data_IF_454056397956
#
_entry.id   IF_454056397956
#
_cell.length_a   1.000
_cell.length_b   1.000
_cell.length_c   1.000
_cell.angle_alpha   90.00
_cell.angle_beta   90.00
_cell.angle_gamma   90.00
#
_symmetry.space_group_name_H-M   'P 1'
#
loop_
_entity.id
_entity.type
_entity.pdbx_description
1 polymer ?
#
# COMPACT_ATOMS: atom_id res chain seq x y z
N UNK A 1 0.16 -13.85 -5.74
CA UNK A 1 -0.01 -12.50 -4.76
C UNK A 1 0.06 -13.53 -3.32
N UNK A 2 0.55 -12.99 -2.56
CA UNK A 2 0.63 -13.49 -1.54
C UNK A 2 -0.59 -12.74 -0.60
N UNK A 3 -1.32 -13.53 -0.43
CA UNK A 3 -1.93 -13.60 1.13
C UNK A 3 -1.12 -13.66 2.01
N UNK A 4 -0.28 -12.15 2.46
CA UNK A 4 0.32 -12.46 3.83
C UNK A 4 -0.46 -12.42 5.03
N UNK A 5 0.16 -13.66 5.70
CA UNK A 5 0.37 -12.85 7.12
C UNK A 5 1.23 -11.84 6.88
N UNK A 6 0.40 -10.68 7.60
CA UNK A 6 1.37 -9.45 7.71
C UNK A 6 3.11 -10.10 7.66
N UNK A 7 3.87 -9.57 6.42
CA UNK A 7 5.42 -9.89 6.63
C UNK A 7 5.93 -9.91 8.07
N UNK A 8 5.90 -10.15 9.26
CA UNK A 8 6.15 -10.21 9.95
C UNK A 8 7.34 -11.48 10.96
N UNK A 9 7.63 -11.99 10.07
CA UNK A 9 8.68 -12.81 9.99
C UNK A 9 9.24 -14.67 9.91
N UNK A 10 7.73 -15.06 9.92
CA UNK A 10 7.22 -16.53 9.51
C UNK A 10 7.11 -16.66 8.17
N UNK A 11 7.84 -17.55 7.63
CA UNK A 11 7.71 -18.18 6.26
C UNK A 11 6.34 -18.63 5.76
N UNK A 12 5.40 -17.96 5.83
CA UNK A 12 3.78 -19.07 5.33
C UNK A 12 3.52 -18.17 4.04
N UNK A 13 3.77 -18.69 2.80
CA UNK A 13 2.80 -18.08 2.33
C UNK A 13 1.44 -18.39 2.04
N UNK A 14 0.21 -18.03 3.17
CA UNK A 14 -0.56 -18.33 3.48
C UNK A 14 -1.53 -18.23 2.55
N UNK A 15 -1.82 -18.06 1.23
CA UNK A 15 -2.45 -17.90 -0.10
C UNK A 15 -2.55 -19.64 -0.34
N UNK A 16 -3.80 -20.36 -0.88
CA UNK A 16 -4.31 -21.04 -1.31
C UNK A 16 -3.94 -21.35 -2.73
N UNK A 17 -3.08 -20.29 -3.35
CA UNK A 17 -2.52 -20.71 -4.35
C UNK A 17 -3.52 -20.20 -5.72
N UNK A 18 -2.73 -20.05 -6.89
CA UNK A 18 -3.76 -19.46 -7.77
C UNK A 18 -4.77 -20.52 -7.95
N UNK A 19 -5.85 -20.85 -7.64
CA UNK A 19 -6.94 -21.81 -7.76
C UNK A 19 -8.09 -21.19 -9.04
N UNK A 20 -8.06 -19.79 -9.02
CA UNK A 20 -8.77 -19.37 -9.97
C UNK A 20 -8.35 -18.40 -10.67
N UNK A 21 -8.12 -17.92 -11.89
CA UNK A 21 -7.89 -16.72 -12.61
C UNK A 21 -9.25 -15.67 -12.05
N UNK A 22 -8.73 -14.51 -12.23
CA UNK A 22 -9.27 -13.36 -12.04
C UNK A 22 -10.03 -12.91 -13.01
N UNK A 23 -11.62 -12.55 -12.77
CA UNK A 23 -12.30 -12.34 -13.83
C UNK A 23 -12.44 -10.86 -13.89
N UNK A 24 -12.26 -10.26 -15.49
CA UNK A 24 -11.45 -8.70 -15.22
C UNK A 24 -12.93 -8.13 -16.52
N UNK A 25 -13.78 -7.10 -16.25
CA UNK A 25 -13.90 -6.54 -17.43
C UNK A 25 -13.80 -4.58 -17.13
N UNK A 26 -13.68 -4.25 -18.54
CA UNK A 26 -13.89 -2.51 -18.66
C UNK A 26 -14.25 -2.07 -19.77
N UNK A 27 -14.94 -0.96 -20.09
CA UNK A 27 -15.81 -0.35 -20.42
C UNK A 27 -15.02 1.04 -20.78
N UNK A 28 -14.61 0.89 -22.47
CA UNK A 28 -13.79 2.50 -22.35
C UNK A 28 -14.96 3.40 -23.33
N UNK A 29 -14.97 4.49 -23.42
CA UNK A 29 -15.36 5.67 -24.69
C UNK A 29 -14.09 5.85 -24.79
N UNK A 30 -13.68 6.29 -25.93
CA UNK A 30 -13.15 7.47 -26.95
C UNK A 30 -13.47 8.30 -27.96
N UNK A 31 -13.15 9.88 -27.45
CA UNK A 31 -13.99 10.43 -27.84
C UNK A 31 -12.96 12.18 -28.67
N UNK A 32 -13.45 12.44 -29.31
CA UNK A 32 -12.27 14.31 -29.55
C UNK A 32 -11.81 14.59 -28.42
N UNK A 33 -12.94 15.02 -26.74
CA UNK A 33 -12.24 15.31 -26.01
C UNK A 33 -11.31 14.63 -25.07
N UNK A 34 -11.34 12.94 -25.47
CA UNK A 34 -10.08 12.58 -24.76
C UNK A 34 -10.77 11.16 -24.33
N UNK A 35 -10.58 10.32 -23.38
CA UNK A 35 -11.17 9.49 -23.04
C UNK A 35 -12.37 9.14 -21.63
N UNK A 36 -12.86 8.28 -21.42
CA UNK A 36 -13.28 7.84 -19.84
C UNK A 36 -12.78 6.35 -19.74
N UNK A 37 -12.96 5.67 -18.54
CA UNK A 37 -13.07 3.99 -18.94
C UNK A 37 -13.91 4.02 -17.12
N UNK A 38 -14.04 2.75 -17.48
CA UNK A 38 -14.76 2.10 -16.13
C UNK A 38 -14.05 0.58 -16.15
N UNK A 39 -13.42 -0.20 -15.21
CA UNK A 39 -13.63 -1.58 -14.71
C UNK A 39 -13.91 -2.16 -13.24
N UNK A 40 -13.99 -3.30 -13.48
CA UNK A 40 -14.07 -4.28 -12.36
C UNK A 40 -13.34 -5.36 -12.52
N UNK A 41 -12.93 -5.80 -11.47
CA UNK A 41 -11.83 -7.32 -11.25
C UNK A 41 -13.14 -8.06 -9.94
N UNK A 42 -13.03 -9.43 -10.16
CA UNK A 42 -13.37 -10.21 -9.32
C UNK A 42 -11.73 -10.98 -8.77
N UNK A 43 -11.20 -11.15 -7.47
CA UNK A 43 -9.89 -12.01 -7.22
C UNK A 43 -10.48 -12.61 -6.35
N UNK A 44 -9.92 -13.92 -6.38
CA UNK A 44 -9.49 -15.45 -5.66
C UNK A 44 -8.71 -14.85 -4.39
N UNK A 45 -9.48 -14.48 -2.90
CA UNK A 45 -8.79 -13.96 -2.05
C UNK A 45 -8.56 -15.01 -0.97
N UNK A 46 -8.87 -16.56 -1.04
CA UNK A 46 -9.11 -17.52 -0.36
C UNK A 46 -7.30 -17.92 0.60
N UNK A 47 -7.88 -18.06 1.74
CA UNK A 47 -6.23 -18.45 2.35
C UNK A 47 -5.77 -19.94 2.13
N UNK A 48 -4.83 -20.42 2.67
CA UNK A 48 -4.32 -21.49 2.37
C UNK A 48 -4.70 -22.48 4.44
N UNK A 49 -3.83 -23.66 3.85
CA UNK A 49 -3.87 -24.63 4.98
C UNK A 49 -3.46 -23.48 6.58
N UNK A 50 -4.57 -24.18 7.68
CA UNK A 50 -3.87 -23.60 8.91
C UNK A 50 -2.93 -24.48 9.00
N UNK A 51 -1.87 -23.56 10.13
CA UNK A 51 -0.95 -23.58 10.87
C UNK A 51 0.98 -24.12 9.93
N UNK A 52 1.92 -24.01 10.64
CA UNK A 52 2.71 -24.11 9.81
C UNK A 52 3.27 -25.36 8.93
N UNK A 53 3.79 -25.09 7.59
CA UNK A 53 3.83 -26.21 6.49
C UNK A 53 2.17 -26.63 6.14
N UNK A 54 1.26 -26.14 6.12
CA UNK A 54 0.19 -25.59 5.19
C UNK A 54 -0.08 -27.44 5.12
N UNK A 55 -0.52 -27.64 6.29
CA UNK A 55 -0.73 -29.37 6.87
C UNK A 55 -2.66 -29.27 6.37
N UNK A 56 -2.84 -30.44 5.28
CA UNK A 56 -4.32 -30.67 5.12
C UNK A 56 -4.57 -31.03 6.27
N UNK A 57 -4.57 -31.74 7.79
CA UNK A 57 -4.89 -31.88 8.65
C UNK A 57 -5.75 -31.11 9.34
N UNK A 58 -5.17 -29.91 9.38
CA UNK A 58 -5.71 -29.09 10.02
C UNK A 58 -6.94 -28.06 9.50
N UNK A 59 -7.48 -28.09 8.34
CA UNK A 59 -8.20 -27.89 7.05
C UNK A 59 -7.69 -26.37 6.73
N UNK A 60 -8.50 -25.50 6.33
CA UNK A 60 -8.52 -24.01 6.21
C UNK A 60 -9.83 -23.29 6.25
N UNK A 61 -9.48 -21.71 5.77
CA UNK A 61 -10.74 -20.67 6.28
C UNK A 61 -11.28 -20.97 5.22
N UNK A 62 -12.77 -20.78 4.73
CA UNK A 62 -13.84 -20.91 3.82
C UNK A 62 -12.93 -19.81 2.67
N UNK A 63 -13.80 -20.19 0.93
CA UNK A 63 -13.13 -19.98 0.41
C UNK A 63 -14.21 -18.17 0.44
N UNK A 64 -12.88 -17.37 -0.21
CA UNK A 64 -13.35 -15.99 -0.13
C UNK A 64 -12.84 -15.19 -1.30
N UNK A 65 -13.69 -14.36 -1.72
CA UNK A 65 -13.56 -13.96 -2.85
C UNK A 65 -13.70 -12.44 -2.74
N UNK A 66 -12.25 -11.58 -3.43
CA UNK A 66 -12.67 -10.47 -3.28
C UNK A 66 -12.95 -9.13 -4.86
N UNK A 67 -13.24 -7.82 -4.08
CA UNK A 67 -13.22 -7.55 -5.82
C UNK A 67 -12.92 -6.33 -5.77
N UNK A 68 -12.64 -5.40 -7.13
CA UNK A 68 -12.37 -3.88 -6.92
C UNK A 68 -12.99 -3.11 -8.25
N UNK A 69 -13.18 -1.75 -8.42
CA UNK A 69 -13.43 -1.42 -9.41
C UNK A 69 -12.98 0.11 -9.56
N UNK A 70 -12.30 0.31 -10.71
CA UNK A 70 -12.00 1.88 -10.99
C UNK A 70 -12.38 2.19 -11.77
N UNK A 71 -12.47 4.02 -12.14
CA UNK A 71 -12.97 4.79 -13.19
C UNK A 71 -12.39 5.77 -13.12
N UNK A 72 -11.82 6.38 -14.49
CA UNK A 72 -11.08 7.03 -14.63
C UNK A 72 -11.32 7.51 -16.29
N UNK A 73 -10.39 8.75 -16.13
CA UNK A 73 -10.99 9.82 -17.40
C UNK A 73 -9.71 10.56 -17.75
N UNK A 74 -9.24 10.96 -19.31
CA UNK A 74 -8.31 11.99 -19.46
C UNK A 74 -9.60 13.22 -20.51
N UNK A 75 -9.20 14.22 -20.56
CA UNK A 75 -9.32 15.01 -21.16
C UNK A 75 -8.03 15.57 -21.80
N UNK A 76 -8.62 16.19 -23.31
CA UNK A 76 -7.76 17.08 -24.06
C UNK A 76 -8.34 18.31 -23.93
N UNK A 77 -7.20 19.45 -24.71
CA UNK A 77 -7.25 20.77 -25.15
C UNK A 77 -7.70 21.42 -24.29
N UNK A 78 -7.46 21.01 -22.44
CA UNK A 78 -8.21 21.62 -21.56
C UNK A 78 -8.40 23.21 -21.55
N UNK A 79 -9.67 23.91 -21.14
CA UNK A 79 -9.81 25.34 -21.20
C UNK A 79 -9.56 25.94 -22.22
N UNK A 80 -9.39 25.25 -23.36
CA UNK A 80 -9.07 25.94 -24.79
C UNK A 80 -7.85 26.04 -25.22
N UNK A 81 -6.52 25.47 -24.18
CA UNK A 81 -5.39 25.16 -24.46
C UNK A 81 -5.38 24.01 -25.17
N UNK A 82 -4.40 24.35 -26.29
CA UNK A 82 -4.63 23.20 -27.60
C UNK A 82 -2.96 21.94 -27.09
N UNK A 83 -3.09 20.91 -26.55
CA UNK A 83 -2.34 20.10 -26.38
C UNK A 83 -2.02 19.90 -24.85
N UNK A 84 -2.65 20.70 -24.21
CA UNK A 84 -3.06 20.42 -22.73
C UNK A 84 -3.81 19.00 -21.94
N UNK A 85 -3.25 18.77 -21.05
CA UNK A 85 -4.28 17.31 -20.42
C UNK A 85 -4.47 17.46 -19.01
N UNK A 86 -5.76 17.20 -18.87
CA UNK A 86 -5.75 16.63 -17.54
C UNK A 86 -6.22 15.12 -17.54
N UNK A 87 -6.19 14.71 -16.24
CA UNK A 87 -6.67 13.29 -15.87
C UNK A 87 -6.33 12.64 -14.61
N UNK A 88 -7.52 12.55 -14.02
CA UNK A 88 -8.12 11.25 -13.03
C UNK A 88 -8.45 10.05 -12.76
N UNK A 89 -8.28 9.24 -12.30
CA UNK A 89 -8.40 7.88 -11.97
C UNK A 89 -8.84 7.97 -10.21
N UNK A 90 -10.06 7.17 -10.17
CA UNK A 90 -10.51 6.82 -8.49
C UNK A 90 -10.00 5.21 -8.55
N UNK A 91 -10.17 4.44 -7.52
CA UNK A 91 -10.24 3.08 -7.57
C UNK A 91 -10.31 2.69 -6.20
N UNK A 92 -11.93 1.47 -6.00
CA UNK A 92 -11.87 0.75 -4.40
C UNK A 92 -12.10 -0.56 -4.82
N UNK A 93 -11.35 -1.00 -3.49
CA UNK A 93 -11.10 -2.37 -3.50
C UNK A 93 -11.41 -3.26 -1.89
N UNK A 94 -11.90 -4.71 -2.37
CA UNK A 94 -12.09 -5.42 -0.85
C UNK A 94 -11.33 -6.69 -1.36
N UNK A 95 -10.58 -6.92 -0.64
CA UNK A 95 -10.02 -8.41 -0.94
C UNK A 95 -9.03 -8.52 -2.62
N UNK A 96 -8.99 -6.97 -2.80
CA UNK A 96 -8.47 -7.11 -4.26
C UNK A 96 -7.13 -6.20 -4.57
N UNK A 97 -6.68 -5.56 -3.14
CA UNK A 97 -5.66 -4.65 -3.19
C UNK A 97 -4.89 -4.14 -4.48
N UNK A 98 -4.39 -5.51 -4.91
CA UNK A 98 -3.13 -5.23 -6.47
C UNK A 98 -3.86 -4.48 -7.59
N UNK A 99 -5.07 -4.18 -7.52
CA UNK A 99 -6.00 -3.52 -8.76
C UNK A 99 -5.91 -1.89 -8.18
N UNK A 100 -5.78 -1.42 -7.14
CA UNK A 100 -5.24 -0.23 -6.52
C UNK A 100 -4.08 0.22 -6.09
N UNK A 101 -3.12 -0.58 -6.05
CA UNK A 101 -2.14 -0.28 -5.27
C UNK A 101 -0.67 -1.12 -6.15
N UNK A 102 -1.07 -1.87 -7.40
CA UNK A 102 -0.23 -2.50 -8.21
C UNK A 102 0.46 -3.94 -7.46
N UNK A 103 1.02 -3.44 -6.22
CA UNK A 103 1.31 -4.72 -5.46
C UNK A 103 0.74 -4.42 -3.57
N UNK A 104 1.28 -5.96 -3.18
CA UNK A 104 0.60 -6.40 -2.34
C UNK A 104 2.33 -6.12 -1.43
N UNK A 105 2.21 -5.56 -0.31
CA UNK A 105 4.03 -5.64 0.72
C UNK A 105 3.77 -4.37 1.23
N UNK A 106 5.13 -4.50 1.79
CA UNK A 106 5.66 -3.88 2.98
C UNK A 106 6.04 -2.15 2.32
N UNK A 107 6.09 -1.09 3.13
CA UNK A 107 6.05 -0.04 2.60
C UNK A 107 7.05 0.37 4.07
N UNK A 108 8.06 1.42 4.46
CA UNK A 108 8.93 1.79 5.14
C UNK A 108 9.35 2.95 5.05
N UNK A 109 9.22 4.12 5.22
CA UNK A 109 10.32 5.89 5.53
C UNK A 109 10.67 5.49 6.71
N UNK A 110 11.78 6.05 7.04
CA UNK A 110 12.76 6.49 8.14
C UNK A 110 13.50 7.75 8.08
N UNK A 111 13.82 8.53 8.83
CA UNK A 111 14.20 9.78 8.55
C UNK A 111 15.42 9.32 9.78
N UNK A 112 16.87 10.31 9.55
CA UNK A 112 17.81 10.36 10.58
C UNK A 112 17.72 10.70 11.70
N UNK A 113 15.98 11.27 12.42
CA UNK A 113 15.87 11.77 13.65
C UNK A 113 15.32 10.73 14.49
N UNK A 114 15.34 9.23 14.15
CA UNK A 114 15.30 8.39 14.67
C UNK A 114 13.89 8.29 14.60
N UNK A 115 12.92 8.63 13.70
CA UNK A 115 11.61 8.52 13.22
C UNK A 115 11.47 6.94 12.10
N UNK A 116 10.47 6.51 12.61
CA UNK A 116 10.33 5.69 11.10
C UNK A 116 8.74 5.54 10.93
N UNK A 117 8.18 5.39 10.05
CA UNK A 117 6.89 5.02 9.88
C UNK A 117 6.95 4.08 8.83
N UNK A 118 5.92 2.81 8.70
CA UNK A 118 5.77 2.30 7.83
C UNK A 118 3.50 1.88 7.96
N UNK A 119 3.65 0.74 6.71
CA UNK A 119 2.44 0.26 6.55
C UNK A 119 2.54 -0.78 5.34
N UNK A 120 1.90 -2.12 5.20
CA UNK A 120 1.53 -3.05 4.76
C UNK A 120 0.22 -3.15 3.78
N UNK A 121 -0.06 -4.04 2.60
CA UNK A 121 -0.75 -4.09 1.92
C UNK A 121 -0.92 -5.18 1.81
N UNK A 122 -1.82 -6.05 2.50
CA UNK A 122 -2.70 -7.45 1.95
C UNK A 122 -3.92 -7.39 0.96
N UNK A 123 -4.13 -8.47 0.19
CA UNK A 123 -5.51 -9.00 0.15
C UNK A 123 -6.38 -9.53 1.11
N UNK A 124 -5.89 -9.56 2.38
CA UNK A 124 -6.79 -9.96 3.11
C UNK A 124 -5.97 -10.42 4.26
N UNK A 125 -6.44 -10.76 5.84
CA UNK A 125 -5.35 -11.52 7.02
C UNK A 125 -6.82 -12.53 7.90
N UNK A 126 -5.76 -13.62 8.06
CA UNK A 126 -6.47 -14.91 8.64
C UNK A 126 -5.53 -14.93 9.50
N UNK A 127 -5.98 -15.95 10.97
CA UNK A 127 -5.00 -16.10 11.55
C UNK A 127 -4.87 -17.91 11.35
N UNK A 128 -3.98 -18.31 11.00
CA UNK A 128 -3.30 -19.74 10.99
C UNK A 128 -3.10 -20.31 11.91
N UNK A 129 -2.37 -19.98 13.37
CA UNK A 129 -1.62 -20.54 14.12
C UNK A 129 -2.79 -22.08 14.42
N UNK A 130 -2.09 -23.01 15.04
CA UNK A 130 -2.66 -24.02 15.63
C UNK A 130 -3.24 -23.65 17.01
N UNK A 131 -4.57 -24.53 17.11
CA UNK A 131 -5.14 -23.62 18.60
C UNK A 131 -4.57 -24.14 20.07
N UNK A 132 -3.47 -24.00 20.15
CA UNK A 132 -2.83 -23.72 21.63
C UNK A 132 -1.77 -22.52 21.97
N UNK A 133 -2.21 -21.24 20.92
CA UNK A 133 -1.47 -20.07 21.28
C UNK A 133 -2.31 -18.91 20.34
N UNK A 134 -3.51 -18.75 21.30
CA UNK A 134 -4.45 -17.67 20.82
C UNK A 134 -5.85 -17.93 20.12
N UNK A 135 -6.19 -17.20 19.55
CA UNK A 135 -7.94 -17.07 19.16
C UNK A 135 -8.26 -18.24 18.68
N UNK A 136 -7.28 -18.75 17.75
CA UNK A 136 -8.04 -20.28 16.89
C UNK A 136 -7.98 -19.82 15.41
N UNK A 137 -8.47 -21.01 14.17
CA UNK A 137 -8.54 -20.44 13.40
C UNK A 137 -9.62 -19.25 13.16
N UNK A 138 -9.39 -18.80 12.39
CA UNK A 138 -10.15 -17.70 12.16
C UNK A 138 -10.46 -17.83 10.10
N UNK A 139 -11.81 -17.10 9.73
CA UNK A 139 -11.73 -16.83 8.32
C UNK A 139 -11.03 -15.73 7.98
N UNK A 140 -11.25 -15.43 6.09
CA UNK A 140 -10.07 -14.89 6.00
C UNK A 140 -11.18 -12.97 5.92
N UNK A 141 -10.67 -12.02 6.78
CA UNK A 141 -11.10 -10.43 6.76
C UNK A 141 -10.12 -9.87 5.29
N UNK A 142 -10.73 -9.39 4.91
CA UNK A 142 -10.73 -8.50 3.68
C UNK A 142 -9.79 -7.04 3.87
N UNK A 143 -9.08 -6.76 3.34
CA UNK A 143 -8.55 -5.53 3.56
C UNK A 143 -9.36 -4.80 2.74
N UNK A 144 -9.65 -3.65 2.82
CA UNK A 144 -10.08 -2.53 2.16
C UNK A 144 -9.15 -1.64 1.79
N UNK A 145 -8.90 -1.31 0.23
CA UNK A 145 -8.15 -0.41 -0.61
C UNK A 145 -8.65 0.92 -1.28
N UNK A 146 -8.50 1.90 -0.80
CA UNK A 146 -9.30 3.28 -2.21
C UNK A 146 -8.06 4.13 -2.23
N UNK A 147 -8.02 4.78 -3.60
CA UNK A 147 -7.61 5.56 -3.66
C UNK A 147 -7.65 6.69 -5.00
N UNK A 148 -7.53 8.04 -5.10
CA UNK A 148 -7.61 8.66 -6.38
C UNK A 148 -5.81 9.47 -6.77
N UNK A 149 -5.84 9.40 -8.03
CA UNK A 149 -5.11 9.96 -8.17
C UNK A 149 -5.05 10.76 -10.05
N UNK A 150 -4.07 12.13 -10.15
CA UNK A 150 -4.35 12.65 -11.09
C UNK A 150 -3.40 13.34 -11.26
N UNK A 151 -3.52 14.51 -12.89
CA UNK A 151 -2.47 14.97 -13.31
C UNK A 151 -3.17 16.36 -14.02
N UNK A 152 -2.60 17.00 -14.22
CA UNK A 152 -2.26 17.95 -15.53
C UNK A 152 -1.74 18.98 -15.80
N UNK A 153 -1.35 18.64 -17.33
CA UNK A 153 -0.07 18.83 -18.33
C UNK A 153 -0.60 20.52 -19.53
N UNK A 154 0.34 21.25 -18.85
CA UNK A 154 0.80 22.01 -19.58
C UNK A 154 1.75 22.43 -21.01
N UNK A 155 1.29 22.62 -22.12
CA UNK A 155 2.24 22.68 -22.75
C UNK A 155 2.76 24.33 -23.34
N UNK A 156 3.43 24.88 -22.78
CA UNK A 156 4.05 26.44 -22.49
C UNK A 156 4.60 26.48 -24.08
N UNK A 157 4.87 25.34 -25.04
CA UNK A 157 5.17 25.56 -26.18
C UNK A 157 5.95 23.98 -26.88
N UNK A 158 5.63 23.69 -28.43
CA UNK A 158 6.09 22.77 -28.41
C UNK A 158 7.33 22.01 -28.06
N UNK A 159 8.11 22.66 -27.87
CA UNK A 159 9.48 22.23 -26.68
C UNK A 159 9.68 22.16 -25.34
N UNK A 160 8.49 23.09 -24.52
CA UNK A 160 8.42 23.04 -23.01
C UNK A 160 6.73 22.81 -22.45
N UNK A 161 6.68 22.05 -21.51
CA UNK A 161 5.58 21.32 -20.76
C UNK A 161 6.31 21.14 -18.96
N UNK A 162 4.89 21.32 -18.71
CA UNK A 162 5.18 20.64 -17.18
C UNK A 162 3.68 20.62 -16.55
N UNK A 163 4.33 19.14 -16.09
CA UNK A 163 2.93 18.60 -15.08
C UNK A 163 3.05 18.60 -14.16
N UNK A 164 1.51 18.78 -13.32
CA UNK A 164 1.56 18.88 -11.86
C UNK A 164 0.99 17.45 -11.66
N UNK A 165 0.85 16.80 -10.51
CA UNK A 165 0.22 15.42 -10.44
C UNK A 165 0.40 15.03 -9.13
N UNK A 166 -0.39 14.45 -8.55
CA UNK A 166 -0.59 13.49 -7.38
C UNK A 166 -1.43 12.69 -7.26
N UNK A 167 -1.57 12.33 -5.79
CA UNK A 167 -2.54 10.95 -5.52
C UNK A 167 -2.74 10.70 -4.29
N UNK A 168 -3.58 10.04 -3.56
CA UNK A 168 -3.87 9.69 -2.06
C UNK A 168 -4.21 8.30 -2.05
N UNK A 169 -4.05 7.46 -1.53
CA UNK A 169 -4.39 5.93 -1.61
C UNK A 169 -4.38 5.58 0.51
N UNK A 170 -5.25 4.83 0.55
CA UNK A 170 -5.84 4.55 1.95
C UNK A 170 -6.26 2.65 2.31
N UNK A 171 -5.56 2.38 2.86
CA UNK A 171 -5.53 0.92 3.63
C UNK A 171 -5.91 0.79 4.64
N UNK A 172 -7.30 -0.16 4.90
CA UNK A 172 -7.98 -0.12 5.94
C UNK A 172 -8.04 -1.98 6.23
N UNK A 173 -7.96 -1.85 7.46
CA UNK A 173 -8.16 -2.87 8.22
C UNK A 173 -9.57 -3.11 9.22
N UNK A 174 -10.31 -4.00 9.02
CA UNK A 174 -11.21 -4.00 9.61
C UNK A 174 -10.96 -4.45 11.02
N UNK A 175 -12.22 -4.30 12.46
CA UNK A 175 -11.66 -4.56 13.70
C UNK A 175 -11.51 -5.81 13.85
N UNK A 176 -11.77 -6.79 12.86
CA UNK A 176 -11.03 -8.65 13.34
C UNK A 176 -9.65 -8.37 13.15
N UNK A 177 -9.43 -8.03 11.71
CA UNK A 177 -8.26 -8.27 11.21
C UNK A 177 -7.23 -7.17 12.07
N UNK A 178 -7.85 -6.43 12.11
CA UNK A 178 -6.73 -5.68 13.59
C UNK A 178 -6.68 -6.32 14.32
N UNK A 179 -7.50 -7.21 15.26
CA UNK A 179 -7.36 -7.90 16.21
C UNK A 179 -5.96 -8.86 15.78
N UNK A 180 -6.07 -9.82 14.96
CA UNK A 180 -5.54 -10.87 14.26
C UNK A 180 -4.09 -10.20 14.23
N UNK A 181 -4.28 -9.26 13.31
CA UNK A 181 -2.62 -8.56 13.34
C UNK A 181 -2.16 -8.63 14.70
N UNK A 182 -3.16 -7.90 15.62
CA UNK A 182 -2.44 -7.25 16.62
C UNK A 182 -1.80 -8.31 18.06
N UNK A 183 -2.16 -9.72 17.66
CA UNK A 183 -2.12 -10.99 18.49
C UNK A 183 -0.64 -11.45 18.32
N UNK A 184 -0.29 -11.34 17.15
CA UNK A 184 0.68 -11.71 15.88
C UNK A 184 2.03 -10.48 15.82
N UNK A 185 1.87 -9.40 16.48
CA UNK A 185 3.19 -8.54 16.69
C UNK A 185 4.03 -8.67 17.55
N UNK A 186 3.96 -9.48 18.85
CA UNK A 186 4.55 -9.52 19.77
C UNK A 186 5.83 -10.11 19.50
N UNK A 187 5.99 -10.79 18.36
CA UNK A 187 7.58 -11.64 17.96
C UNK A 187 8.11 -11.03 17.24
N UNK A 188 9.38 -10.43 16.99
CA UNK A 188 10.45 -9.72 16.09
C UNK A 188 10.89 -10.10 14.71
N UNK A 189 10.38 -9.25 13.98
CA UNK A 189 11.70 -8.00 13.86
C UNK A 189 11.06 -7.06 14.22
N UNK A 190 9.49 -6.75 14.99
CA UNK A 190 9.26 -5.46 15.81
C UNK A 190 9.26 -5.45 17.10
N UNK A 191 9.69 -6.11 17.49
CA UNK A 191 10.11 -6.54 18.75
C UNK A 191 9.95 -4.78 19.87
N UNK A 192 8.53 -4.87 20.62
CA UNK A 192 8.50 -3.91 21.47
C UNK A 192 6.96 -3.05 20.62
N UNK A 193 6.40 -3.75 19.43
CA UNK A 193 4.97 -2.78 18.98
C UNK A 193 4.09 -4.03 20.07
N UNK A 194 3.78 -3.81 21.26
CA UNK A 194 2.88 -4.79 22.00
C UNK A 194 1.48 -3.93 22.10
N UNK A 195 0.66 -3.88 20.68
CA UNK A 195 -0.67 -3.63 20.67
C UNK A 195 -1.37 -4.59 21.33
N UNK A 196 -1.01 -5.67 22.66
CA UNK A 196 -1.54 -6.48 23.04
C UNK A 196 -2.76 -6.24 23.91
N UNK A 197 -3.93 -7.34 23.49
CA UNK A 197 -4.48 -7.99 24.56
C UNK A 197 -3.59 -7.97 25.38
N UNK A 198 -3.95 -7.93 26.84
CA UNK A 198 -2.94 -8.62 28.20
C UNK A 198 -3.64 -9.96 28.27
N UNK A 199 -2.39 -10.66 27.75
CA UNK A 199 -2.28 -12.28 27.74
C UNK A 199 -2.42 -12.51 29.01
N UNK A 200 -3.14 -12.95 30.24
CA UNK A 200 -2.79 -13.21 31.38
C UNK A 200 -1.82 -14.03 31.95
N UNK A 201 -0.92 -13.12 32.57
CA UNK A 201 0.34 -13.85 32.79
C UNK A 201 1.55 -13.21 32.44
N UNK A 202 1.10 -12.62 31.40
CA UNK A 202 2.76 -11.69 30.77
C UNK A 202 3.14 -11.03 31.78
N UNK A 203 4.92 -10.75 31.47
CA UNK A 203 5.03 -9.02 32.69
C UNK A 203 4.48 -8.41 31.88
N UNK A 204 3.94 -7.01 32.52
CA UNK A 204 3.65 -5.79 31.34
C UNK A 204 4.82 -5.86 30.44
N UNK A 205 3.97 -5.09 29.33
CA UNK A 205 4.23 -4.73 27.67
C UNK A 205 5.58 -4.17 28.07
N UNK A 206 6.52 -4.21 27.28
CA UNK A 206 7.65 -2.98 26.46
C UNK A 206 7.18 -1.98 25.86
N UNK A 207 7.04 -0.81 26.98
CA UNK A 207 6.30 0.52 26.80
C UNK A 207 6.59 0.75 25.54
N UNK A 208 5.58 1.24 24.43
CA UNK A 208 5.84 2.32 23.17
C UNK A 208 4.50 2.04 22.35
N UNK A 209 3.49 1.63 22.26
CA UNK A 209 2.34 1.37 21.13
C UNK A 209 1.36 1.70 22.14
N UNK A 210 -0.07 1.84 21.89
CA UNK A 210 -1.67 2.37 21.98
C UNK A 210 -1.59 2.70 23.35
N UNK A 211 -0.75 3.13 24.54
CA UNK A 211 -1.12 3.23 25.85
C UNK A 211 -1.07 4.97 26.48
N UNK A 212 -0.55 5.53 25.35
CA UNK A 212 -0.16 7.33 25.41
C UNK A 212 -1.04 8.16 24.56
N UNK A 213 -0.85 8.90 25.03
CA UNK A 213 -1.28 10.58 24.03
C UNK A 213 -0.80 10.12 22.56
N UNK A 214 -1.28 10.25 21.66
CA UNK A 214 -0.91 9.76 19.99
C UNK A 214 -0.34 8.98 19.76
N UNK A 215 -0.29 8.02 20.62
CA UNK A 215 -0.15 5.87 20.08
C UNK A 215 -1.73 5.68 19.86
N UNK A 216 -1.22 5.03 18.75
CA UNK A 216 -2.10 3.95 17.57
C UNK A 216 -1.41 2.58 17.75
N UNK A 217 -2.79 2.05 17.76
CA UNK A 217 -2.28 0.07 17.48
C UNK A 217 -3.56 -0.19 16.57
N UNK A 218 -3.38 1.07 15.42
CA UNK A 218 -3.96 0.42 14.05
C UNK A 218 -3.16 0.21 12.89
N UNK A 219 -3.50 -1.21 12.55
CA UNK A 219 -2.20 -1.00 11.14
C UNK A 219 -2.85 -0.53 9.97
N UNK A 220 -4.28 0.62 9.54
CA UNK A 220 -4.40 1.13 9.00
C UNK A 220 -3.62 2.60 8.27
N UNK A 221 -3.32 2.67 7.16
CA UNK A 221 -2.15 3.58 7.07
C UNK A 221 -2.63 4.53 5.66
N UNK A 222 -2.12 5.34 5.32
CA UNK A 222 -2.48 6.14 4.09
C UNK A 222 -1.34 6.91 3.36
N UNK A 223 -0.99 7.20 2.56
CA UNK A 223 0.10 8.25 2.16
C UNK A 223 -0.42 8.53 1.16
N UNK A 224 -0.02 10.35 0.32
CA UNK A 224 -0.52 10.80 -0.69
C UNK A 224 0.78 11.37 -1.37
N UNK A 225 0.65 12.11 -2.41
CA UNK A 225 2.02 12.70 -2.95
C UNK A 225 1.60 13.56 -3.93
N UNK A 226 2.35 14.47 -3.93
CA UNK A 226 2.30 15.58 -4.90
C UNK A 226 3.80 16.27 -5.55
N UNK A 227 3.34 16.29 -6.92
CA UNK A 227 4.64 16.47 -7.50
C UNK A 227 4.57 17.54 -8.85
N UNK A 228 5.46 18.03 -9.30
CA UNK A 228 5.70 18.69 -10.34
C UNK A 228 7.59 17.69 -12.01
N UNK A 229 6.74 18.11 -12.90
CA UNK A 229 7.99 17.82 -13.67
C UNK A 229 7.75 18.48 -14.77
N UNK A 230 8.89 19.32 -14.88
CA UNK A 230 8.86 20.56 -16.25
C UNK A 230 10.37 19.78 -17.18
N UNK A 231 9.65 19.79 -18.71
CA UNK A 231 10.56 18.77 -19.24
C UNK A 231 10.61 19.97 -20.47
N UNK A 232 11.87 19.27 -21.27
CA UNK A 232 12.32 20.33 -22.48
C UNK A 232 12.71 19.35 -23.43
N UNK A 233 12.30 19.64 -24.73
CA UNK A 233 12.61 18.55 -25.75
C UNK A 233 12.97 19.65 -26.90
N UNK A 234 14.50 19.99 -26.66
CA UNK A 234 15.30 20.63 -27.81
C UNK A 234 15.32 20.01 -29.27
N UNK A 235 15.06 18.56 -29.45
CA UNK A 235 15.45 17.82 -30.29
C UNK A 235 13.51 16.79 -29.85
N UNK A 236 12.83 16.15 -31.27
CA UNK A 236 12.32 15.41 -31.00
C UNK A 236 12.68 13.75 -30.19
N UNK A 237 14.07 13.88 -30.05
CA UNK A 237 14.41 12.39 -30.00
C UNK A 237 14.96 12.60 -28.38
N UNK A 238 15.06 13.86 -28.04
CA UNK A 238 16.00 13.74 -26.53
C UNK A 238 14.76 14.68 -26.03
N UNK A 239 14.32 14.50 -24.29
CA UNK A 239 13.68 14.79 -23.67
C UNK A 239 14.84 14.83 -22.11
N UNK A 240 14.92 15.94 -21.70
CA UNK A 240 15.75 16.45 -20.13
C UNK A 240 14.16 16.73 -19.61
N UNK A 241 14.56 16.42 -18.29
CA UNK A 241 13.23 16.62 -17.43
C UNK A 241 13.76 16.91 -16.03
N UNK A 242 12.93 17.73 -15.22
CA UNK A 242 13.58 18.35 -13.70
C UNK A 242 12.06 17.51 -12.92
N UNK A 243 12.10 16.77 -11.81
CA UNK A 243 10.90 15.99 -11.69
C UNK A 243 11.27 16.09 -9.90
N UNK A 244 10.27 16.93 -9.13
CA UNK A 244 10.10 17.11 -7.70
C UNK A 244 8.70 16.44 -7.27
N UNK A 245 9.10 15.73 -5.94
CA UNK A 245 8.22 14.95 -5.40
C UNK A 245 7.91 14.83 -3.84
N UNK A 246 7.03 15.58 -3.31
CA UNK A 246 7.08 15.12 -2.01
C UNK A 246 5.76 13.93 -1.59
N UNK A 247 6.13 12.94 -1.15
CA UNK A 247 5.72 12.06 -0.24
C UNK A 247 5.24 11.77 0.93
N UNK A 248 4.30 12.10 1.41
CA UNK A 248 3.79 11.57 2.95
C UNK A 248 3.18 10.36 3.47
N UNK A 249 3.98 10.13 4.37
CA UNK A 249 3.40 8.83 4.85
C UNK A 249 2.38 9.07 6.15
N UNK A 250 1.32 8.97 6.51
CA UNK A 250 0.49 8.27 7.72
C UNK A 250 0.90 7.32 7.71
N UNK A 251 1.74 6.91 8.72
CA UNK A 251 1.80 5.76 9.59
C UNK A 251 1.00 4.79 10.03
N UNK A 252 0.71 3.45 9.79
CA UNK A 252 0.46 2.40 10.46
C UNK A 252 0.97 2.62 11.70
N UNK A 253 0.39 1.55 12.56
CA UNK A 253 1.25 2.54 14.29
C UNK A 253 1.73 3.64 14.61
N UNK A 254 1.32 4.00 16.13
CA UNK A 254 2.09 5.21 16.13
C UNK A 254 2.69 4.94 17.82
N UNK A 255 4.01 5.12 17.94
CA UNK A 255 4.31 5.14 19.53
C UNK A 255 5.49 5.41 19.65
N UNK A 256 6.40 5.44 20.36
CA UNK A 256 7.83 6.30 21.39
C UNK A 256 8.45 4.77 21.64
N UNK A 257 9.78 5.43 21.89
CA UNK A 257 10.47 4.26 22.43
C UNK A 257 10.74 2.80 21.82
N UNK A 258 10.18 2.49 20.59
CA UNK A 258 10.00 1.05 19.85
C UNK A 258 11.18 0.54 19.64
N UNK A 259 11.91 -0.46 19.75
CA UNK A 259 13.50 -1.00 19.49
C UNK A 259 12.84 -1.73 17.99
N UNK A 260 13.49 -1.58 16.90
CA UNK A 260 13.62 -2.14 15.94
C UNK A 260 15.07 -2.19 15.53
N UNK A 261 15.12 -3.77 14.73
CA UNK A 261 15.97 -4.66 14.24
C UNK A 261 16.64 -3.62 12.89
N UNK A 262 17.39 -3.92 12.18
CA UNK A 262 18.03 -3.39 11.16
C UNK A 262 17.15 -4.17 9.81
N UNK A 263 17.03 -2.88 8.98
CA UNK A 263 15.86 -3.41 7.68
C UNK A 263 16.81 -2.60 6.62
N UNK A 264 16.89 -3.01 5.16
CA UNK A 264 17.56 -2.02 4.46
C UNK A 264 18.81 -1.57 4.93
N UNK A 265 18.11 -0.06 4.20
CA UNK A 265 19.19 1.37 4.87
C UNK A 265 19.16 2.02 6.14
N UNK A 266 17.94 0.94 6.89
CA UNK A 266 17.24 1.37 8.67
C UNK A 266 18.58 0.77 9.37
N UNK A 267 19.30 1.10 10.30
CA UNK A 267 20.07 0.72 11.47
C UNK A 267 19.17 -0.28 12.60
N UNK A 268 19.31 -0.52 13.35
CA UNK A 268 19.05 -0.77 14.05
C UNK A 268 19.33 -0.22 15.19
N UNK A 269 17.98 0.09 16.29
CA UNK A 269 17.88 1.17 17.67
C UNK A 269 16.49 1.22 18.09
N UNK A 270 16.63 2.48 18.48
CA UNK A 270 15.01 2.81 19.34
C UNK A 270 14.30 4.31 18.16
N UNK A 271 13.28 3.91 17.99
CA UNK A 271 13.06 5.03 17.32
C UNK A 271 11.18 5.14 18.11
N UNK A 272 10.87 6.58 17.54
CA UNK A 272 9.55 6.70 17.47
C UNK A 272 8.86 5.99 16.10
N UNK A 273 7.55 5.71 16.18
CA UNK A 273 6.98 5.60 15.12
C UNK A 273 5.59 6.46 14.91
N UNK A 274 6.28 7.70 13.61
CA UNK A 274 5.32 9.06 13.68
C UNK A 274 5.03 8.68 11.94
N UNK A 275 4.57 9.56 11.49
CA UNK A 275 4.25 10.03 10.09
C UNK A 275 5.47 10.30 9.51
N UNK A 276 5.86 10.15 8.41
CA UNK A 276 7.23 10.54 7.55
C UNK A 276 6.83 11.41 6.46
N UNK A 277 7.72 12.37 6.06
CA UNK A 277 7.85 12.85 4.76
C UNK A 277 9.08 12.65 4.14
N UNK A 278 8.89 12.47 2.71
CA UNK A 278 10.24 12.91 1.62
C UNK A 278 9.55 13.40 0.72
N UNK A 279 11.04 14.14 0.13
CA UNK A 279 11.05 15.10 -0.82
C UNK A 279 12.21 14.70 -1.44
N UNK A 280 11.86 14.26 -3.28
CA UNK A 280 13.05 13.41 -4.09
C UNK A 280 12.76 14.66 -5.31
N UNK A 281 13.99 14.53 -5.89
CA UNK A 281 14.41 15.54 -6.80
C UNK A 281 15.20 14.76 -7.55
N UNK A 282 14.48 14.38 -9.03
CA UNK A 282 15.25 13.19 -10.39
C UNK A 282 15.31 14.94 -11.30
N UNK A 283 16.80 14.58 -11.68
CA UNK A 283 16.85 14.78 -13.38
C UNK A 283 17.05 13.45 -14.03
N UNK A 284 16.30 13.45 -15.52
CA UNK A 284 16.34 12.36 -16.45
C UNK A 284 16.46 13.17 -17.87
N UNK A 285 17.48 12.79 -18.55
CA UNK A 285 18.17 12.98 -19.64
C UNK A 285 17.85 11.38 -20.59
N UNK A 286 16.90 11.62 -21.39
CA UNK A 286 16.48 10.23 -22.27
C UNK A 286 16.01 11.08 -24.02
N UNK A 287 17.42 9.87 -24.72
CA UNK A 287 17.72 10.21 -26.40
C UNK A 287 17.02 8.75 -26.77
N UNK A 288 15.73 8.44 -27.46
CA UNK A 288 15.49 7.60 -28.10
C UNK A 288 16.43 7.98 -29.65
N UNK A 289 17.17 6.31 -29.56
CA UNK A 289 17.68 6.07 -30.81
C UNK A 289 17.13 5.21 -31.98
N UNK A 290 16.01 5.06 -32.09
CA UNK A 290 15.01 4.20 -33.10
C UNK A 290 13.85 5.05 -32.96
N UNK A 291 13.22 5.13 -34.38
CA UNK A 291 12.00 6.08 -34.49
C UNK A 291 10.89 5.58 -33.96
#
# INVERSE_FOLDING_TARGET
>A
MAMGELGLGTTAYDNKGQQAPDVVGALRIDQAWGYAQVSAALHDASGGYYGAGNSTLNGHPADKWGWAISAGFTLNDILGFKGDTFGMQGCYSEGAAGYCTRATGSWQMYSTGNNAGFGWVSVGVYDNNIPNVGAGFTNVELTTVWGINGYAQHLWSPKWRTSLYGGYIEVDYNSNATNIINQHLPTPPLGGLACGVAVEGAVAPPLGIGNGVGNSCSPSFSWWQVGTRTQWNPHPDLDIGVDVLWTHLNTAYKGTNVTLGANGARPAGVYSIDDQDVVSVMFRIQRNFLP
#
